data_IF_336377182901
#
_entry.id   IF_336377182901
#
_cell.length_a   1.000
_cell.length_b   1.000
_cell.length_c   1.000
_cell.angle_alpha   90.00
_cell.angle_beta   90.00
_cell.angle_gamma   90.00
#
_symmetry.space_group_name_H-M   'P 1'
#
loop_
_entity.id
_entity.type
_entity.pdbx_description
1 polymer ?
#
# COMPACT_ATOMS: atom_id res chain seq x y z
N UNK A 1 32.74 67.97 -37.72
CA UNK A 1 31.47 67.37 -36.68
C UNK A 1 30.56 66.68 -37.44
N UNK A 2 30.52 64.97 -36.94
CA UNK A 2 29.57 63.99 -37.87
C UNK A 2 29.37 63.19 -36.55
N UNK A 3 28.67 63.04 -35.22
CA UNK A 3 28.54 62.41 -34.48
C UNK A 3 27.83 61.35 -34.45
N UNK A 4 28.48 60.25 -34.42
CA UNK A 4 27.54 58.81 -34.45
C UNK A 4 26.51 58.77 -33.00
N UNK A 5 25.41 58.49 -33.56
CA UNK A 5 24.52 58.27 -31.98
C UNK A 5 24.53 56.25 -32.07
N UNK A 6 24.54 56.02 -31.35
CA UNK A 6 24.45 54.23 -30.92
C UNK A 6 22.83 54.41 -30.57
N UNK A 7 21.98 53.82 -31.11
CA UNK A 7 20.84 53.28 -30.31
C UNK A 7 20.67 51.72 -29.62
N UNK A 8 20.63 51.72 -28.42
CA UNK A 8 20.88 50.44 -27.80
C UNK A 8 19.14 49.96 -27.49
N UNK A 9 18.98 49.10 -28.37
CA UNK A 9 17.50 48.10 -27.82
C UNK A 9 17.86 47.97 -26.98
N UNK A 10 17.02 47.95 -26.45
CA UNK A 10 17.09 47.30 -24.76
C UNK A 10 15.55 46.15 -25.15
N UNK A 11 16.00 44.70 -25.02
CA UNK A 11 15.42 43.59 -24.69
C UNK A 11 14.78 43.30 -23.50
N UNK A 12 13.57 43.68 -23.32
CA UNK A 12 13.04 43.52 -21.69
C UNK A 12 12.69 41.75 -22.12
N UNK A 13 13.12 40.74 -21.60
CA UNK A 13 12.55 39.35 -21.27
C UNK A 13 11.56 39.18 -20.10
N UNK A 14 10.62 39.47 -19.89
CA UNK A 14 9.42 39.13 -18.79
C UNK A 14 9.68 37.38 -18.53
N UNK A 15 9.96 36.91 -17.35
CA UNK A 15 9.96 35.97 -16.86
C UNK A 15 8.65 36.20 -16.30
N UNK A 16 7.61 35.18 -16.98
CA UNK A 16 6.33 35.15 -16.62
C UNK A 16 6.60 33.58 -15.63
N UNK A 17 6.49 34.11 -14.14
CA UNK A 17 6.50 32.95 -12.85
C UNK A 17 5.28 32.44 -12.74
N UNK A 18 4.87 31.18 -13.63
CA UNK A 18 3.87 29.97 -13.38
C UNK A 18 4.28 29.70 -12.12
N UNK A 19 3.22 30.23 -11.13
CA UNK A 19 3.11 29.64 -9.83
C UNK A 19 2.39 28.86 -9.79
N UNK A 20 2.66 27.58 -9.49
CA UNK A 20 1.67 26.27 -9.50
C UNK A 20 0.68 26.90 -8.07
N UNK A 21 0.07 27.14 -7.90
CA UNK A 21 -0.91 27.25 -7.16
C UNK A 21 -1.45 25.90 -6.74
N UNK A 22 -0.75 24.95 -5.91
CA UNK A 22 -1.69 24.01 -5.21
C UNK A 22 -2.27 24.09 -4.23
N UNK A 23 -3.98 24.28 -5.13
CA UNK A 23 -4.86 24.63 -3.85
C UNK A 23 -4.41 23.23 -2.76
N UNK A 24 -4.48 24.07 -1.55
CA UNK A 24 -4.21 23.16 -0.12
C UNK A 24 -5.66 22.27 -0.30
N UNK A 25 -5.32 20.96 -0.35
CA UNK A 25 -6.59 19.73 0.23
C UNK A 25 -7.53 20.12 1.07
N UNK A 26 -8.26 20.18 0.92
CA UNK A 26 -9.48 19.80 1.75
C UNK A 26 -9.40 19.26 3.22
N UNK A 27 -9.12 19.85 4.66
CA UNK A 27 -9.31 18.58 5.75
C UNK A 27 -10.49 18.67 6.59
N UNK A 28 -10.45 17.63 7.63
CA UNK A 28 -11.98 17.90 8.47
C UNK A 28 -12.91 17.73 7.83
N UNK A 29 -14.03 18.21 8.55
CA UNK A 29 -15.99 17.95 7.67
C UNK A 29 -15.79 18.42 6.65
N UNK A 30 -16.27 18.82 5.57
CA UNK A 30 -17.40 18.96 4.72
C UNK A 30 -17.88 18.36 3.77
N UNK A 31 -18.53 18.52 2.71
CA UNK A 31 -19.63 17.97 1.74
C UNK A 31 -19.44 18.40 0.37
N UNK A 32 -19.83 17.88 -0.91
CA UNK A 32 -19.97 18.29 -1.95
C UNK A 32 -20.47 17.81 -2.94
N UNK A 33 -20.99 17.74 -4.26
CA UNK A 33 -21.78 16.98 -4.92
C UNK A 33 -20.60 16.18 -5.78
N UNK A 34 -21.15 15.40 -6.42
CA UNK A 34 -20.32 13.80 -7.39
C UNK A 34 -21.17 14.75 -8.89
N UNK A 35 -19.97 14.95 -9.90
CA UNK A 35 -20.49 15.57 -11.10
C UNK A 35 -21.26 14.60 -11.66
N UNK A 36 -22.60 14.80 -12.22
CA UNK A 36 -23.16 14.53 -12.62
C UNK A 36 -24.61 13.63 -11.71
N UNK A 37 -24.57 14.11 -10.83
CA UNK A 37 -25.46 13.81 -9.44
C UNK A 37 -25.82 15.23 -8.26
N UNK A 38 -26.96 15.07 -8.23
CA UNK A 38 -27.24 16.00 -7.98
C UNK A 38 -26.97 15.90 -5.74
N UNK A 39 -27.35 14.49 -5.19
CA UNK A 39 -27.27 14.55 -4.07
C UNK A 39 -25.56 14.49 -3.63
N UNK A 40 -25.68 15.11 -2.07
CA UNK A 40 -24.46 15.55 -1.40
C UNK A 40 -24.04 14.46 -0.98
N UNK A 41 -22.30 14.15 -0.82
CA UNK A 41 -21.98 13.36 0.32
C UNK A 41 -20.88 14.00 1.19
N UNK A 42 -20.79 13.68 2.22
CA UNK A 42 -20.46 14.10 3.58
C UNK A 42 -18.91 13.13 3.71
N UNK A 43 -17.97 14.20 3.87
CA UNK A 43 -16.70 13.29 3.92
C UNK A 43 -16.18 14.38 5.37
N UNK A 44 -15.28 13.22 5.81
CA UNK A 44 -14.11 13.52 6.74
C UNK A 44 -12.52 13.12 6.36
N UNK A 45 -11.46 14.11 6.06
CA UNK A 45 -10.44 13.80 6.02
C UNK A 45 -9.79 14.04 7.21
N UNK A 46 -9.03 13.38 7.66
CA UNK A 46 -7.98 13.58 8.91
C UNK A 46 -7.22 15.08 8.56
N UNK A 47 -7.23 15.77 9.67
CA UNK A 47 -6.07 16.47 10.08
C UNK A 47 -4.75 16.37 9.97
N UNK A 48 -4.15 15.31 10.39
CA UNK A 48 -3.15 14.35 9.61
C UNK A 48 -3.48 14.27 7.94
N UNK A 49 -3.40 14.16 7.17
CA UNK A 49 -3.49 14.08 6.27
C UNK A 49 -2.34 14.39 5.45
N UNK A 50 -1.71 13.95 4.76
CA UNK A 50 -0.71 14.66 3.94
C UNK A 50 -0.34 13.11 2.51
N UNK A 51 -0.39 13.62 1.64
CA UNK A 51 0.21 13.32 0.27
C UNK A 51 1.58 11.75 0.12
N UNK A 52 2.26 11.90 1.10
CA UNK A 52 3.42 11.28 1.71
C UNK A 52 2.93 9.84 2.12
N UNK A 53 2.16 9.94 2.79
CA UNK A 53 1.23 8.83 3.17
C UNK A 53 -0.16 8.52 2.93
N UNK A 54 0.08 7.57 1.44
CA UNK A 54 -1.36 7.25 1.34
C UNK A 54 -2.61 6.76 2.17
N UNK A 55 -3.72 7.58 2.61
CA UNK A 55 -4.92 7.21 3.30
C UNK A 55 -5.52 6.17 3.08
N UNK A 56 -6.30 5.11 4.56
CA UNK A 56 -7.36 4.44 4.28
C UNK A 56 -8.72 5.31 3.75
N UNK A 57 -9.59 4.39 3.21
CA UNK A 57 -10.95 5.17 2.84
C UNK A 57 -11.69 4.20 3.33
N UNK A 58 -12.95 4.81 4.12
CA UNK A 58 -14.06 4.26 4.53
C UNK A 58 -15.69 5.06 3.84
N UNK A 59 -15.81 3.84 3.17
CA UNK A 59 -17.54 4.17 2.70
C UNK A 59 -18.64 3.95 3.51
N UNK A 60 -19.32 5.01 3.72
CA UNK A 60 -20.40 4.84 5.26
C UNK A 60 -22.27 5.23 4.51
N UNK A 61 -22.43 3.71 4.73
CA UNK A 61 -24.08 4.15 4.37
C UNK A 61 -24.96 3.98 5.19
N UNK A 62 -25.71 5.06 5.49
CA UNK A 62 -26.90 5.19 6.00
C UNK A 62 -27.84 4.29 6.25
N UNK A 63 -28.65 4.13 6.97
CA UNK A 63 -30.28 3.65 7.49
C UNK A 63 -31.19 4.05 6.52
N UNK A 64 -32.41 3.57 6.29
CA UNK A 64 -33.05 3.95 5.77
C UNK A 64 -33.83 5.25 6.79
N UNK A 65 -34.42 5.96 5.77
CA UNK A 65 -35.10 7.39 6.46
C UNK A 65 -33.81 8.41 7.71
N UNK A 66 -32.53 8.09 6.97
CA UNK A 66 -31.17 8.19 7.48
C UNK A 66 -30.66 9.41 6.09
N UNK A 67 -29.26 9.68 6.69
CA UNK A 67 -28.48 10.57 5.44
C UNK A 67 -27.43 10.54 5.65
N UNK A 68 -26.08 10.59 5.04
CA UNK A 68 -24.85 10.71 5.11
C UNK A 68 -24.44 11.86 5.90
N UNK A 69 -25.22 12.87 6.30
CA UNK A 69 -24.80 13.39 7.05
C UNK A 69 -24.74 13.05 8.74
N UNK A 70 -25.91 12.81 9.08
CA UNK A 70 -26.32 11.34 10.80
C UNK A 70 -25.45 10.61 10.60
N UNK A 71 -25.51 9.81 9.26
CA UNK A 71 -24.16 8.37 9.66
C UNK A 71 -22.88 8.98 9.67
N UNK A 72 -22.10 10.13 8.86
CA UNK A 72 -20.94 10.69 9.71
C UNK A 72 -20.74 11.23 11.05
N UNK A 73 -21.83 11.60 11.42
CA UNK A 73 -21.87 12.37 12.35
C UNK A 73 -21.57 11.66 13.76
N UNK A 74 -22.44 10.39 13.55
CA UNK A 74 -22.58 9.13 14.57
C UNK A 74 -20.93 8.83 14.73
N UNK A 75 -20.16 8.88 13.94
CA UNK A 75 -18.74 8.68 14.04
C UNK A 75 -17.26 9.53 14.32
N UNK A 76 -16.69 9.12 15.08
CA UNK A 76 -15.95 9.52 16.12
C UNK A 76 -14.51 10.10 15.34
N UNK A 77 -14.23 11.43 14.85
CA UNK A 77 -13.56 12.00 13.83
C UNK A 77 -12.02 11.83 14.78
N UNK A 78 -12.04 12.00 15.18
CA UNK A 78 -10.73 11.48 16.31
C UNK A 78 -10.58 10.13 16.31
N UNK A 79 -10.81 9.22 16.24
CA UNK A 79 -10.65 8.02 15.56
C UNK A 79 -10.39 7.86 14.09
N UNK A 80 -11.09 8.37 13.16
CA UNK A 80 -10.68 8.74 12.12
C UNK A 80 -8.97 9.82 11.98
N UNK A 81 -8.92 10.57 13.03
CA UNK A 81 -8.09 10.78 12.82
C UNK A 81 -6.34 10.13 13.13
N UNK A 82 -6.91 9.66 14.27
CA UNK A 82 -5.80 8.65 14.81
C UNK A 82 -4.89 7.52 14.16
N UNK A 83 -6.34 7.09 13.13
CA UNK A 83 -5.89 5.94 12.17
C UNK A 83 -5.58 6.33 10.84
N UNK A 84 -5.79 7.39 10.57
CA UNK A 84 -5.41 7.62 9.33
C UNK A 84 -6.35 7.29 8.13
N UNK A 85 -8.05 7.41 8.79
CA UNK A 85 -8.89 7.46 7.05
C UNK A 85 -9.71 8.60 7.09
N UNK A 86 -10.08 8.49 5.95
CA UNK A 86 -10.68 9.45 5.05
C UNK A 86 -12.31 8.74 5.12
N UNK A 87 -13.45 9.42 5.93
CA UNK A 87 -14.69 8.63 5.86
C UNK A 87 -15.22 9.74 4.55
N UNK A 88 -16.30 8.90 3.74
CA UNK A 88 -17.38 9.35 3.01
C UNK A 88 -18.69 8.39 3.01
N UNK A 89 -19.64 9.72 3.64
CA UNK A 89 -20.97 8.67 3.92
C UNK A 89 -21.60 9.79 2.57
N UNK A 90 -22.64 9.10 1.56
CA UNK A 90 -23.46 9.85 0.53
C UNK A 90 -24.49 10.07 1.09
N UNK A 91 -25.41 10.39 1.01
CA UNK A 91 -27.39 10.44 0.71
C UNK A 91 -27.48 9.39 -0.53
N UNK A 92 -28.21 8.27 -0.32
CA UNK A 92 -28.96 7.65 -1.62
C UNK A 92 -29.38 9.03 -3.17
N UNK A 93 -28.56 8.19 -4.01
CA UNK A 93 -29.47 9.00 -5.36
C UNK A 93 -30.38 8.67 -5.26
N UNK A 94 -31.07 7.21 -4.97
CA UNK A 94 -32.69 7.06 -5.46
C UNK A 94 -33.34 7.44 -4.65
N UNK A 95 -32.62 7.73 -3.43
CA UNK A 95 -33.87 8.67 -2.25
C UNK A 95 -33.59 7.48 -1.09
N UNK A 96 -33.71 6.18 -1.36
CA UNK A 96 -33.66 5.27 -0.94
C UNK A 96 -32.64 4.33 -1.08
N UNK A 97 -31.89 3.18 -0.53
CA UNK A 97 -30.90 2.57 -0.94
C UNK A 97 -31.74 1.34 -2.03
N UNK A 98 -31.75 1.12 -3.24
CA UNK A 98 -32.55 0.85 -4.05
C UNK A 98 -31.94 -1.12 -3.51
N UNK A 99 -32.93 -1.84 -3.71
CA UNK A 99 -33.05 -2.86 -3.22
C UNK A 99 -33.78 -4.10 -4.12
N UNK A 100 -34.02 -5.23 -3.46
CA UNK A 100 -34.98 -5.70 -4.33
C UNK A 100 -34.67 -6.02 -6.07
N UNK A 101 -36.12 -5.84 -6.68
CA UNK A 101 -36.24 -6.20 -7.93
C UNK A 101 -35.62 -4.59 -8.86
N UNK A 102 -35.32 -3.61 -7.83
CA UNK A 102 -35.45 -2.17 -8.65
C UNK A 102 -33.51 -2.30 -9.08
N UNK A 103 -33.66 -3.14 -10.46
CA UNK A 103 -32.08 -3.00 -10.73
C UNK A 103 -31.56 -2.10 -11.73
N UNK A 104 -32.35 -1.07 -12.27
CA UNK A 104 -31.98 0.45 -12.56
C UNK A 104 -31.72 1.11 -11.46
N UNK A 105 -32.52 1.35 -10.33
CA UNK A 105 -32.09 1.50 -9.24
C UNK A 105 -30.85 1.61 -8.40
N UNK A 106 -30.31 -0.09 -8.24
CA UNK A 106 -29.13 -0.53 -7.93
C UNK A 106 -28.09 -0.09 -8.83
N UNK A 107 -28.50 -0.23 -10.29
CA UNK A 107 -27.08 0.02 -11.47
C UNK A 107 -26.80 1.54 -10.84
N UNK A 108 -27.94 2.68 -11.01
CA UNK A 108 -27.70 4.30 -10.42
C UNK A 108 -26.71 4.03 -9.27
N UNK A 109 -27.34 3.50 -7.95
CA UNK A 109 -26.94 3.53 -7.04
C UNK A 109 -25.14 3.14 -6.88
N UNK A 110 -25.20 2.01 -7.42
CA UNK A 110 -23.56 1.46 -8.08
C UNK A 110 -22.36 2.64 -8.76
N UNK A 111 -23.38 2.90 -9.72
CA UNK A 111 -22.47 3.89 -10.63
C UNK A 111 -22.09 5.28 -9.55
N UNK A 112 -23.45 5.80 -9.07
CA UNK A 112 -22.88 6.90 -8.06
C UNK A 112 -21.54 6.45 -6.94
N UNK A 113 -22.03 5.35 -6.52
CA UNK A 113 -20.77 4.90 -5.57
C UNK A 113 -18.98 4.69 -5.75
N UNK A 114 -18.97 3.80 -7.02
CA UNK A 114 -17.98 3.93 -8.37
C UNK A 114 -17.76 5.21 -7.94
N UNK A 115 -18.52 6.49 -8.78
CA UNK A 115 -18.21 7.33 -9.23
C UNK A 115 -17.30 8.56 -7.49
N UNK A 116 -17.69 8.23 -6.57
CA UNK A 116 -17.81 8.83 -5.24
C UNK A 116 -15.79 8.12 -5.18
N UNK A 117 -16.31 7.18 -5.04
CA UNK A 117 -14.65 6.36 -4.74
C UNK A 117 -13.27 7.26 -6.10
N UNK A 118 -14.12 6.78 -7.10
CA UNK A 118 -13.17 7.27 -8.00
C UNK A 118 -12.67 8.88 -8.15
N UNK A 119 -13.48 9.78 -7.42
CA UNK A 119 -13.78 10.98 -7.06
C UNK A 119 -12.65 11.49 -6.12
N UNK A 120 -12.83 10.35 -4.88
CA UNK A 120 -11.81 10.99 -3.72
C UNK A 120 -10.53 9.93 -3.94
N UNK A 121 -10.27 9.08 -4.57
CA UNK A 121 -9.03 8.67 -5.11
C UNK A 121 -7.85 10.07 -6.04
N UNK A 122 -8.85 10.39 -7.43
CA UNK A 122 -8.25 11.36 -7.71
C UNK A 122 -8.34 13.02 -7.16
N UNK A 123 -8.84 13.28 -6.30
CA UNK A 123 -8.77 14.30 -4.96
C UNK A 123 -7.82 14.13 -3.68
N UNK A 124 -7.74 12.56 -3.54
CA UNK A 124 -6.56 12.25 -2.33
C UNK A 124 -5.83 10.88 -2.26
N UNK A 125 -4.78 10.95 -2.15
CA UNK A 125 -3.57 9.95 -2.30
C UNK A 125 -4.13 8.98 -1.44
N UNK A 126 -5.15 8.14 -1.73
CA UNK A 126 -5.88 6.71 -1.53
C UNK A 126 -5.15 5.22 -1.60
N UNK A 127 -4.64 4.86 -0.70
CA UNK A 127 -4.14 3.32 -0.81
C UNK A 127 -5.32 2.29 -1.13
N UNK A 128 -4.87 1.75 -2.53
CA UNK A 128 -6.44 0.78 -2.79
C UNK A 128 -6.38 -0.70 -2.08
N UNK A 129 -4.97 -0.93 -1.62
CA UNK A 129 -5.24 -1.84 -0.20
C UNK A 129 -5.83 -1.80 1.17
N UNK A 130 -6.77 -0.12 1.51
CA UNK A 130 -7.33 0.45 2.48
C UNK A 130 -8.41 0.66 1.96
N UNK A 131 -9.33 0.34 1.00
CA UNK A 131 -10.57 0.18 1.44
C UNK A 131 -11.54 -0.04 1.81
N UNK A 132 -12.28 0.38 2.97
CA UNK A 132 -13.26 -0.38 3.62
C UNK A 132 -14.92 -0.17 3.58
N UNK A 133 -15.86 -0.78 3.78
CA UNK A 133 -17.23 -0.18 3.86
C UNK A 133 -17.82 -0.33 4.89
N UNK A 134 -18.69 0.44 5.27
CA UNK A 134 -19.48 0.48 6.47
C UNK A 134 -20.80 0.82 6.09
N UNK A 135 -22.10 0.62 6.78
CA UNK A 135 -23.28 0.68 6.92
C UNK A 135 -24.18 0.34 7.96
N UNK A 136 -25.34 0.56 8.06
CA UNK A 136 -26.53 0.25 9.28
C UNK A 136 -27.90 0.12 7.83
N UNK A 137 -28.47 -1.13 8.47
CA UNK A 137 -29.73 -1.31 7.67
C UNK A 137 -29.98 -1.65 6.63
N UNK A 138 -30.61 -0.82 6.01
CA UNK A 138 -30.94 -0.32 4.55
C UNK A 138 -29.23 0.02 3.88
N UNK A 139 -29.17 0.27 4.20
CA UNK A 139 -27.45 0.80 3.68
C UNK A 139 -25.98 -0.60 3.84
N UNK A 140 -26.13 -1.69 5.03
CA UNK A 140 -25.56 -2.15 5.44
C UNK A 140 -26.07 -3.41 3.93
N UNK A 141 -27.74 -3.62 3.94
CA UNK A 141 -27.95 -4.27 3.09
C UNK A 141 -27.71 -4.42 1.71
N UNK A 142 -27.33 -2.98 0.99
CA UNK A 142 -27.15 -2.65 -0.46
C UNK A 142 -25.53 -2.86 -0.40
N UNK A 143 -24.52 -2.76 0.86
CA UNK A 143 -23.24 -3.12 0.35
C UNK A 143 -23.49 -5.10 0.58
N UNK A 144 -24.23 -5.57 1.27
CA UNK A 144 -24.04 -6.78 1.15
C UNK A 144 -24.31 -7.38 -0.67
N UNK A 145 -25.82 -6.81 -1.31
CA UNK A 145 -25.88 -6.95 -2.46
C UNK A 145 -24.92 -6.61 -3.90
N UNK A 146 -24.62 -5.36 -3.14
CA UNK A 146 -22.84 -4.16 -3.95
C UNK A 146 -21.91 -5.57 -4.12
N UNK A 147 -21.25 -5.85 -2.76
CA UNK A 147 -20.31 -6.62 -2.83
C UNK A 147 -20.38 -8.21 -3.59
N UNK A 148 -21.84 -8.94 -3.29
CA UNK A 148 -21.78 -10.13 -4.02
C UNK A 148 -22.09 -10.32 -5.60
N UNK A 149 -22.59 -9.11 -5.83
CA UNK A 149 -23.25 -8.68 -7.53
C UNK A 149 -22.95 -8.04 -8.09
N UNK A 150 -22.90 -6.39 -7.58
CA UNK A 150 -22.61 -5.80 -8.87
C UNK A 150 -21.70 -5.44 -8.90
N UNK A 151 -21.86 -5.26 -10.83
CA UNK A 151 -20.44 -4.62 -11.59
C UNK A 151 -19.38 -3.67 -10.79
N UNK A 152 -20.37 -2.72 -10.05
CA UNK A 152 -19.97 -1.48 -10.06
C UNK A 152 -18.75 -1.35 -9.00
N UNK A 153 -19.06 -2.42 -7.59
CA UNK A 153 -18.01 -2.58 -6.58
C UNK A 153 -16.85 -3.39 -6.96
N UNK A 154 -16.78 -4.15 -8.40
CA UNK A 154 -15.74 -4.26 -8.91
C UNK A 154 -14.52 -3.49 -9.08
N UNK A 155 -14.86 -2.20 -9.51
CA UNK A 155 -13.92 -1.25 -9.56
C UNK A 155 -12.77 -0.92 -9.08
N UNK A 156 -13.45 -1.16 -7.38
CA UNK A 156 -12.40 -1.09 -6.72
C UNK A 156 -11.94 -2.42 -5.58
N UNK A 157 -11.02 -2.52 -4.90
CA UNK A 157 -10.87 -3.46 -4.17
C UNK A 157 -11.58 -3.03 -2.92
N UNK A 158 -12.37 -3.77 -1.89
CA UNK A 158 -12.78 -3.87 -0.59
C UNK A 158 -12.17 -4.84 0.21
N UNK A 159 -11.34 -4.48 1.06
CA UNK A 159 -10.25 -4.64 1.99
C UNK A 159 -11.25 -5.70 2.95
N UNK A 160 -12.26 -4.60 3.98
CA UNK A 160 -12.74 -5.13 4.72
C UNK A 160 -14.37 -4.74 4.69
N UNK A 161 -15.44 -4.89 4.96
CA UNK A 161 -16.65 -4.83 5.02
C UNK A 161 -16.87 -4.96 6.53
N UNK A 162 -17.40 -4.03 7.56
CA UNK A 162 -18.10 -4.08 8.60
C UNK A 162 -19.53 -3.31 8.04
N UNK A 163 -20.68 -4.43 8.71
CA UNK A 163 -22.40 -4.40 8.00
C UNK A 163 -22.65 -4.48 9.58
N UNK A 164 -23.91 -3.50 9.46
CA UNK A 164 -24.58 -3.59 10.68
C UNK A 164 -26.02 -3.74 10.89
N UNK A 165 -26.52 -4.74 11.44
CA UNK A 165 -27.99 -4.71 11.32
C UNK A 165 -28.73 -4.64 9.44
N UNK A 166 -28.02 -5.46 8.62
CA UNK A 166 -28.33 -5.82 7.21
C UNK A 166 -28.57 -6.98 7.16
N UNK A 167 -29.76 -7.14 6.48
CA UNK A 167 -29.76 -8.33 6.05
C UNK A 167 -30.26 -8.44 4.57
N UNK A 168 -30.58 -9.57 4.00
CA UNK A 168 -31.62 -10.42 2.93
C UNK A 168 -32.23 -11.28 2.93
N UNK A 169 -32.88 -11.29 2.10
CA UNK A 169 -33.95 -12.53 2.27
C UNK A 169 -33.78 -13.51 0.88
N UNK A 170 -33.68 -14.38 1.11
CA UNK A 170 -33.53 -16.13 -0.35
C UNK A 170 -31.69 -16.01 -0.11
N UNK A 171 -30.95 -16.26 -0.85
CA UNK A 171 -29.86 -16.90 -1.22
C UNK A 171 -29.74 -15.91 -2.42
N UNK A 172 -28.01 -15.24 -2.13
CA UNK A 172 -27.22 -14.61 -3.00
C UNK A 172 -26.78 -15.31 -3.85
N UNK A 173 -27.15 -14.73 -5.04
CA UNK A 173 -25.99 -14.79 -6.32
C UNK A 173 -24.52 -13.83 -6.20
N UNK A 174 -23.96 -15.33 -5.58
CA UNK A 174 -22.63 -14.73 -5.06
C UNK A 174 -21.38 -14.91 -6.53
N UNK A 175 -20.74 -13.42 -7.01
CA UNK A 175 -19.53 -14.06 -7.44
C UNK A 175 -18.34 -14.32 -6.91
N UNK A 176 -17.82 -15.56 -6.98
CA UNK A 176 -16.93 -15.78 -6.58
C UNK A 176 -15.25 -15.53 -6.91
N UNK A 177 -15.20 -14.88 -7.42
CA UNK A 177 -13.80 -14.49 -8.51
C UNK A 177 -13.08 -13.48 -7.44
N UNK A 178 -13.80 -12.85 -6.30
CA UNK A 178 -13.01 -11.92 -5.50
C UNK A 178 -13.62 -12.11 -4.16
N UNK A 179 -13.91 -13.09 -3.86
CA UNK A 179 -14.46 -13.63 -2.48
C UNK A 179 -13.02 -14.04 -1.51
N UNK A 180 -12.18 -14.23 -1.79
CA UNK A 180 -10.76 -14.69 -1.22
C UNK A 180 -10.34 -12.86 -0.95
N UNK A 181 -10.61 -11.64 -1.61
CA UNK A 181 -10.17 -10.41 -1.16
C UNK A 181 -10.53 -9.72 -0.49
N UNK A 182 -12.00 -10.05 -0.13
CA UNK A 182 -13.18 -9.17 1.08
C UNK A 182 -12.96 -9.99 1.77
N UNK A 183 -12.64 -8.94 3.05
CA UNK A 183 -12.96 -9.87 4.57
C UNK A 183 -14.58 -9.10 5.22
N UNK A 184 -15.62 -10.10 5.55
CA UNK A 184 -16.87 -9.40 5.99
C UNK A 184 -16.76 -9.87 7.41
N UNK A 185 -17.52 -9.03 8.42
CA UNK A 185 -17.81 -9.00 9.54
C UNK A 185 -19.43 -8.30 9.28
N UNK A 186 -20.40 -9.10 9.78
CA UNK A 186 -21.77 -8.60 10.38
C UNK A 186 -22.11 -8.77 11.42
N UNK A 187 -22.19 -7.50 11.88
CA UNK A 187 -22.67 -7.17 13.23
C UNK A 187 -24.76 -7.17 13.51
N UNK A 188 -25.00 -7.86 14.43
CA UNK A 188 -26.74 -8.30 14.51
C UNK A 188 -26.55 -8.64 15.92
N UNK A 189 -27.41 -7.16 16.51
CA UNK A 189 -28.33 -7.25 17.83
C UNK A 189 -28.64 -9.01 17.66
N UNK A 190 -28.96 -9.53 18.94
CA UNK A 190 -29.49 -10.73 19.59
C UNK A 190 -31.19 -10.69 20.04
N UNK A 191 -31.25 -9.28 20.04
CA UNK A 191 -33.01 -8.92 20.16
C UNK A 191 -33.32 -8.37 18.80
N UNK A 192 -32.59 -8.49 17.74
CA UNK A 192 -32.64 -7.38 16.30
C UNK A 192 -34.10 -8.08 15.57
N UNK A 193 -35.05 -8.63 15.69
CA UNK A 193 -36.05 -9.44 15.04
C UNK A 193 -36.78 -8.44 14.36
N UNK A 194 -36.86 -8.59 12.88
CA UNK A 194 -36.77 -10.13 11.93
C UNK A 194 -35.40 -10.01 11.49
N UNK A 195 -34.66 -8.66 11.40
CA UNK A 195 -33.27 -8.96 10.76
C UNK A 195 -32.27 -9.73 11.09
N UNK A 196 -32.73 -10.43 12.15
CA UNK A 196 -31.50 -11.83 13.00
C UNK A 196 -31.54 -12.54 11.92
N UNK A 197 -32.92 -13.50 11.37
CA UNK A 197 -32.76 -14.55 10.18
C UNK A 197 -32.07 -13.86 9.42
N UNK A 198 -32.61 -12.92 8.67
CA UNK A 198 -31.67 -12.18 7.04
C UNK A 198 -29.80 -11.89 7.29
N UNK A 199 -29.91 -11.53 8.31
CA UNK A 199 -28.21 -11.07 8.61
C UNK A 199 -27.34 -12.77 8.80
N UNK A 200 -28.06 -13.30 9.14
CA UNK A 200 -27.55 -14.88 9.51
C UNK A 200 -27.58 -15.61 8.05
N UNK A 201 -28.18 -15.60 7.27
CA UNK A 201 -28.13 -15.99 5.82
C UNK A 201 -27.45 -15.08 4.63
N UNK A 202 -27.08 -13.86 5.08
CA UNK A 202 -26.20 -13.49 4.31
C UNK A 202 -24.95 -13.89 4.74
N UNK A 203 -24.62 -14.20 5.98
CA UNK A 203 -23.55 -14.82 6.44
C UNK A 203 -22.96 -16.23 5.48
N UNK A 204 -24.16 -16.75 5.57
CA UNK A 204 -24.29 -18.30 5.39
C UNK A 204 -23.92 -18.07 3.99
N UNK A 205 -24.60 -17.06 2.80
CA UNK A 205 -24.35 -17.22 1.66
C UNK A 205 -22.71 -16.86 1.57
N UNK A 206 -22.54 -15.47 2.11
CA UNK A 206 -21.08 -15.46 1.90
C UNK A 206 -19.66 -16.27 2.04
N UNK A 207 -20.05 -17.28 2.92
CA UNK A 207 -19.71 -18.32 3.25
C UNK A 207 -19.41 -19.26 2.21
N UNK A 208 -20.75 -19.94 1.96
CA UNK A 208 -20.59 -20.47 1.01
C UNK A 208 -20.12 -19.95 -0.91
N UNK A 209 -19.67 -19.06 -0.57
CA UNK A 209 -19.26 -18.72 -1.96
C UNK A 209 -17.76 -18.16 -1.52
N UNK A 210 -17.21 -18.49 -0.24
CA UNK A 210 -15.64 -18.38 -0.34
C UNK A 210 -15.58 -17.36 0.37
N UNK A 211 -16.70 -16.56 0.82
CA UNK A 211 -15.94 -15.12 1.31
C UNK A 211 -14.99 -15.44 2.89
N UNK A 212 -14.45 -14.63 2.94
CA UNK A 212 -13.77 -14.36 4.70
C UNK A 212 -15.28 -14.15 5.67
N UNK A 213 -16.11 -14.23 6.09
CA UNK A 213 -16.76 -13.96 6.51
C UNK A 213 -17.44 -14.50 7.89
N UNK A 214 -17.54 -13.47 8.90
CA UNK A 214 -18.22 -13.29 10.24
C UNK A 214 -19.29 -12.93 10.21
N UNK A 215 -20.00 -13.85 10.99
CA UNK A 215 -21.56 -13.13 11.82
C UNK A 215 -20.91 -12.81 13.82
N UNK A 216 -21.21 -11.67 13.82
CA UNK A 216 -21.28 -11.10 15.00
C UNK A 216 -21.86 -10.88 15.70
N UNK A 217 -22.46 -11.67 16.83
CA UNK A 217 -23.95 -11.57 17.56
C UNK A 217 -24.03 -10.86 18.88
N UNK A 218 -24.37 -9.72 19.10
CA UNK A 218 -24.16 -8.48 20.26
C UNK A 218 -25.70 -8.36 20.88
N UNK A 219 -25.59 -8.38 22.22
CA UNK A 219 -26.53 -7.81 22.90
C UNK A 219 -26.99 -6.50 22.32
N UNK A 220 -28.52 -6.34 21.91
CA UNK A 220 -28.92 -5.20 21.48
C UNK A 220 -30.16 -5.33 20.65
N UNK A 221 -30.51 -4.21 20.10
CA UNK A 221 -31.88 -4.52 19.09
C UNK A 221 -31.50 -4.21 17.72
N UNK A 222 -32.19 -3.57 16.98
CA UNK A 222 -31.73 -2.55 15.66
C UNK A 222 -31.65 -0.97 15.63
N UNK A 223 -30.67 -1.05 16.18
CA UNK A 223 -29.88 0.15 16.76
C UNK A 223 -28.39 0.96 16.07
N UNK A 224 -28.06 1.92 16.18
CA UNK A 224 -26.41 2.19 15.49
C UNK A 224 -25.85 3.29 16.31
N UNK A 225 -24.54 2.89 16.79
CA UNK A 225 -23.60 1.52 16.80
C UNK A 225 -24.29 0.44 17.04
N UNK A 226 -24.21 -0.57 16.76
CA UNK A 226 -24.20 -1.91 17.89
C UNK A 226 -22.71 -2.84 18.21
N UNK A 227 -21.71 -1.62 18.15
CA UNK A 227 -20.11 -2.19 19.01
C UNK A 227 -19.35 -0.32 18.42
N UNK A 228 -18.35 -1.05 19.70
CA UNK A 228 -17.54 0.57 19.57
C UNK A 228 -16.93 0.72 18.09
N UNK A 229 -16.61 2.05 17.46
CA UNK A 229 -16.27 2.16 16.28
C UNK A 229 -14.33 2.04 16.31
N UNK A 230 -13.87 2.15 17.41
CA UNK A 230 -12.39 1.88 17.56
C UNK A 230 -12.48 0.58 17.09
N UNK A 231 -13.46 -0.78 17.60
CA UNK A 231 -13.11 -2.31 17.37
C UNK A 231 -13.10 -2.67 15.83
N UNK A 232 -13.66 -1.62 15.12
CA UNK A 232 -13.98 -1.61 13.77
C UNK A 232 -12.82 -1.22 12.96
N UNK A 233 -11.98 0.02 13.43
CA UNK A 233 -10.90 0.44 13.44
C UNK A 233 -9.80 -0.17 13.21
N UNK A 234 -9.42 -0.88 14.40
CA UNK A 234 -8.60 -1.74 14.69
C UNK A 234 -8.15 -2.99 14.25
N UNK A 235 -9.71 -3.26 13.80
CA UNK A 235 -9.97 -4.75 13.01
C UNK A 235 -9.34 -4.50 11.16
N UNK A 236 -10.07 -2.97 11.04
CA UNK A 236 -9.57 -2.90 9.39
C UNK A 236 -8.19 -2.59 9.37
N UNK A 237 -6.99 -1.98 10.54
CA UNK A 237 -5.86 -2.21 10.62
C UNK A 237 -5.59 -2.88 10.74
N UNK A 238 -5.48 -4.41 11.56
CA UNK A 238 -5.32 -5.48 11.28
C UNK A 238 -4.89 -6.18 10.18
N UNK A 239 -6.55 -6.38 9.23
CA UNK A 239 -6.13 -6.47 7.60
C UNK A 239 -5.54 -5.78 6.91
N UNK A 240 -4.77 -4.85 6.94
CA UNK A 240 -3.93 -4.35 6.28
C UNK A 240 -2.59 -4.61 6.66
N UNK A 241 -2.06 -5.04 7.91
CA UNK A 241 -0.89 -5.38 8.23
C UNK A 241 -0.06 -6.03 7.39
N UNK A 242 -0.79 -7.55 6.80
CA UNK A 242 -0.07 -8.11 5.97
C UNK A 242 0.43 -7.79 4.63
N UNK A 243 -0.37 -6.59 4.08
CA UNK A 243 0.26 -5.57 3.05
C UNK A 243 1.26 -4.94 3.51
N UNK A 244 1.23 -4.13 4.51
CA UNK A 244 1.90 -3.92 4.85
C UNK A 244 3.63 -4.45 5.09
N UNK A 245 3.75 -5.37 5.58
CA UNK A 245 4.45 -6.19 5.85
C UNK A 245 5.35 -6.77 4.38
N UNK A 246 4.51 -6.85 4.00
CA UNK A 246 4.95 -7.37 2.42
C UNK A 246 5.61 -6.28 1.68
N UNK A 247 4.37 -4.78 1.63
CA UNK A 247 5.55 -3.72 0.69
C UNK A 247 6.84 -3.36 1.53
N UNK A 248 6.95 -3.24 2.89
CA UNK A 248 8.01 -2.94 3.20
C UNK A 248 9.49 -3.88 3.22
N UNK A 249 8.83 -5.39 2.83
CA UNK A 249 9.93 -6.31 2.34
C UNK A 249 10.28 -6.06 0.80
N UNK A 250 9.16 -5.90 0.19
CA UNK A 250 9.46 -5.53 -1.63
C UNK A 250 10.04 -4.02 -1.50
N UNK A 251 10.20 -3.17 -0.92
CA UNK A 251 10.97 -2.23 -0.97
C UNK A 251 12.44 -1.97 -0.49
N UNK A 252 12.66 -2.82 0.67
CA UNK A 252 14.35 -3.15 1.14
C UNK A 252 14.67 -4.03 -0.12
N UNK A 253 13.87 -4.91 -0.90
CA UNK A 253 14.54 -5.70 -1.87
C UNK A 253 14.69 -5.03 -3.01
N UNK A 254 13.84 -3.76 -3.69
CA UNK A 254 14.02 -2.68 -4.71
C UNK A 254 15.25 -2.19 -4.26
N UNK A 255 15.27 -1.34 -3.14
CA UNK A 255 16.54 -0.81 -2.49
C UNK A 255 18.10 -1.50 -3.18
N UNK A 256 17.97 -2.91 -2.28
CA UNK A 256 19.29 -3.99 -2.49
C UNK A 256 19.71 -4.36 -4.13
N UNK A 257 18.46 -4.77 -4.76
CA UNK A 257 18.72 -4.73 -6.70
C UNK A 257 19.33 -3.81 -6.68
N UNK A 258 19.00 -2.43 -6.40
CA UNK A 258 19.45 -0.84 -6.74
C UNK A 258 20.78 -0.72 -6.54
N UNK A 259 21.09 -1.28 -5.46
CA UNK A 259 22.51 -0.80 -5.13
C UNK A 259 23.50 -2.08 -5.47
N UNK A 260 23.03 -3.50 -5.87
CA UNK A 260 23.82 -4.48 -6.24
C UNK A 260 24.26 -4.23 -7.77
N UNK A 261 22.96 -3.07 -8.75
CA UNK A 261 23.34 -2.88 -9.66
C UNK A 261 24.49 -1.90 -10.11
N UNK A 262 24.11 -1.04 -8.90
CA UNK A 262 25.42 0.16 -8.83
C UNK A 262 26.29 -0.33 -8.20
N UNK A 263 26.53 -1.70 -7.66
CA UNK A 263 27.83 -2.01 -7.32
C UNK A 263 28.32 -1.74 -5.75
N UNK A 264 27.29 -1.32 -5.21
CA UNK A 264 27.22 -0.79 -3.72
C UNK A 264 26.95 -2.33 -3.02
N UNK A 265 27.86 -2.68 -2.83
CA UNK A 265 27.67 -4.08 -2.13
C UNK A 265 27.12 -4.22 -0.37
N UNK A 266 28.00 -3.22 -0.19
CA UNK A 266 27.54 -3.08 1.36
C UNK A 266 25.96 -2.17 2.10
N UNK A 267 25.55 -1.30 1.19
CA UNK A 267 24.38 -1.38 0.97
C UNK A 267 23.53 -2.39 0.59
N UNK A 268 23.73 -3.09 -0.65
CA UNK A 268 22.89 -4.03 -1.10
C UNK A 268 22.79 -5.28 0.10
N UNK A 269 23.83 -6.15 0.32
CA UNK A 269 23.96 -6.69 1.88
C UNK A 269 23.07 -6.29 3.24
N UNK A 270 23.19 -4.88 3.84
CA UNK A 270 22.23 -4.24 4.61
C UNK A 270 21.32 -4.79 4.27
N UNK A 271 21.03 -4.27 2.97
CA UNK A 271 18.87 -4.03 2.71
C UNK A 271 18.72 -5.73 2.50
N UNK A 272 19.35 -6.33 1.63
CA UNK A 272 18.79 -7.94 1.53
C UNK A 272 18.83 -8.37 3.02
N UNK A 273 19.53 -8.31 3.72
CA UNK A 273 19.56 -9.18 5.00
C UNK A 273 18.43 -8.53 5.96
N UNK A 274 17.87 -7.33 6.23
CA UNK A 274 17.02 -6.58 6.64
C UNK A 274 15.39 -7.14 5.83
N UNK A 275 15.53 -7.63 4.42
CA UNK A 275 14.31 -8.17 3.74
C UNK A 275 14.04 -9.73 4.55
N UNK A 276 14.97 -10.55 4.31
CA UNK A 276 15.42 -11.75 4.80
C UNK A 276 14.87 -11.45 6.17
N UNK A 277 15.29 -11.04 6.99
CA UNK A 277 15.29 -10.90 8.58
C UNK A 277 13.43 -11.02 8.62
N UNK A 278 12.68 -9.89 8.39
CA UNK A 278 11.33 -9.38 7.97
C UNK A 278 10.75 -10.28 7.49
N UNK A 279 11.21 -11.12 6.61
CA UNK A 279 10.11 -12.42 5.32
C UNK A 279 10.49 -13.23 6.19
N UNK A 280 11.04 -13.83 6.87
CA UNK A 280 12.04 -15.16 7.96
C UNK A 280 10.14 -15.31 8.65
N UNK A 281 9.81 -14.53 9.15
CA UNK A 281 8.78 -14.58 10.43
C UNK A 281 6.86 -14.87 9.96
N UNK A 282 7.05 -14.45 8.51
CA UNK A 282 5.92 -14.62 8.03
C UNK A 282 5.54 -15.45 6.77
N UNK A 283 4.97 -16.81 7.25
CA UNK A 283 4.56 -17.99 6.03
C UNK A 283 4.29 -17.04 4.34
N UNK A 284 3.44 -15.84 4.17
CA UNK A 284 3.04 -15.18 3.33
C UNK A 284 4.02 -14.99 2.44
N UNK A 285 4.89 -14.37 2.76
CA UNK A 285 6.16 -14.27 2.46
C UNK A 285 7.94 -14.87 1.96
N UNK A 286 7.50 -15.90 1.98
CA UNK A 286 8.36 -17.19 1.17
C UNK A 286 8.89 -17.03 0.15
N UNK A 287 8.05 -16.53 -0.89
CA UNK A 287 8.29 -16.13 -2.22
C UNK A 287 9.80 -14.95 -1.94
N UNK A 288 9.20 -13.60 -1.36
CA UNK A 288 10.19 -13.02 -1.23
C UNK A 288 11.69 -13.03 0.08
N UNK A 289 11.61 -14.17 0.92
CA UNK A 289 12.59 -14.74 1.78
C UNK A 289 13.42 -15.18 0.47
N UNK A 290 13.01 -16.27 -0.31
CA UNK A 290 13.86 -16.71 -0.97
C UNK A 290 14.22 -15.94 -1.93
N UNK A 291 13.73 -14.75 -2.58
CA UNK A 291 14.36 -13.39 -3.37
C UNK A 291 15.44 -12.54 -2.50
N UNK A 292 15.08 -12.33 -1.21
CA UNK A 292 16.20 -12.08 -0.55
C UNK A 292 17.71 -12.75 -0.63
N UNK A 293 17.28 -14.44 -0.12
CA UNK A 293 18.32 -15.67 0.10
C UNK A 293 18.80 -15.33 -1.54
N UNK A 294 18.35 -15.50 -2.71
CA UNK A 294 19.03 -15.35 -4.39
C UNK A 294 20.03 -14.10 -4.50
N UNK A 295 19.17 -13.27 -3.48
CA UNK A 295 20.17 -11.84 -3.37
C UNK A 295 21.55 -11.69 -2.94
N UNK A 296 21.37 -12.42 -1.90
CA UNK A 296 22.69 -12.48 -0.95
C UNK A 296 23.70 -12.90 -1.48
N UNK A 297 23.05 -14.35 -2.32
CA UNK A 297 24.36 -15.16 -2.78
C UNK A 297 24.94 -14.89 -4.14
N UNK A 298 23.80 -13.79 -4.95
CA UNK A 298 24.40 -13.04 -6.24
C UNK A 298 25.56 -11.96 -5.14
N UNK A 299 25.36 -11.40 -4.19
CA UNK A 299 26.37 -10.53 -3.83
C UNK A 299 27.91 -10.93 -3.36
N UNK A 300 27.41 -12.06 -2.84
CA UNK A 300 28.61 -13.27 -2.35
C UNK A 300 29.92 -13.55 -3.56
N UNK A 301 28.96 -14.08 -4.73
CA UNK A 301 29.54 -14.49 -5.72
C UNK A 301 30.24 -12.95 -6.24
N UNK A 302 29.51 -11.78 -6.46
CA UNK A 302 30.33 -10.67 -6.82
C UNK A 302 31.88 -10.61 -6.10
N UNK A 303 31.34 -10.75 -4.90
CA UNK A 303 32.74 -11.09 -3.99
C UNK A 303 33.76 -11.80 -4.37
N UNK A 304 33.42 -13.36 -4.74
CA UNK A 304 34.40 -14.20 -5.00
C UNK A 304 35.08 -13.86 -6.76
N UNK A 305 34.28 -13.46 -7.57
CA UNK A 305 34.70 -12.81 -8.35
C UNK A 305 35.94 -12.06 -8.77
N UNK A 306 35.51 -11.18 -7.37
CA UNK A 306 36.13 -10.15 -7.13
C UNK A 306 37.71 -10.21 -6.64
N UNK A 307 37.98 -11.12 -6.01
CA UNK A 307 38.56 -11.94 -5.37
C UNK A 307 39.59 -13.03 -6.29
N UNK A 308 39.07 -13.51 -7.63
CA UNK A 308 39.50 -14.23 -8.49
C UNK A 308 40.18 -12.67 -9.38
N UNK A 309 39.90 -12.07 -9.51
CA UNK A 309 40.52 -10.68 -10.20
C UNK A 309 41.89 -10.48 -9.19
N UNK A 310 41.77 -10.09 -8.55
CA UNK A 310 42.76 -9.46 -7.80
C UNK A 310 43.97 -10.67 -7.63
N UNK A 311 43.86 -12.01 -7.72
CA UNK A 311 44.45 -12.91 -7.71
C UNK A 311 45.14 -13.22 -9.47
N UNK A 312 44.36 -12.42 -10.52
CA UNK A 312 44.67 -12.56 -11.77
C UNK A 312 45.47 -11.54 -12.24
N UNK A 313 45.27 -9.76 -11.34
CA UNK A 313 46.17 -9.32 -11.91
C UNK A 313 47.15 -9.48 -10.46
N UNK A 314 48.06 -10.50 -10.03
CA UNK A 314 48.70 -10.40 -9.23
C UNK A 314 49.70 -11.34 -9.89
N UNK A 315 49.09 -12.16 -10.86
CA UNK A 315 49.86 -13.33 -11.67
C UNK A 315 50.22 -12.52 -13.33
N UNK A 316 50.10 -11.26 -13.35
CA UNK A 316 49.83 -10.34 -14.17
C UNK A 316 51.44 -9.68 -13.49
N UNK A 317 51.68 -9.23 -12.67
CA UNK A 317 52.53 -9.09 -11.76
C UNK A 317 51.97 -7.10 -11.19
N UNK A 318 50.94 -7.20 -11.68
CA UNK A 318 50.02 -5.76 -11.25
C UNK A 318 49.80 -6.10 -9.68
N UNK A 319 50.83 -6.20 -8.74
CA UNK A 319 50.08 -6.00 -6.93
C UNK A 319 49.72 -4.78 -6.39
N UNK A 320 49.89 -3.87 -6.98
CA UNK A 320 49.75 -2.52 -6.41
C UNK A 320 48.18 -2.61 -6.37
N UNK A 321 47.58 -2.83 -7.97
CA UNK A 321 46.10 -2.75 -8.28
C UNK A 321 45.28 -4.41 -7.74
N UNK A 322 45.88 -5.44 -7.22
CA UNK A 322 45.69 -6.34 -6.53
C UNK A 322 45.46 -5.75 -5.07
N UNK A 323 46.38 -5.22 -4.28
CA UNK A 323 45.94 -4.78 -3.52
C UNK A 323 44.81 -3.55 -3.18
N UNK A 324 44.94 -2.86 -3.83
CA UNK A 324 43.92 -1.70 -4.07
C UNK A 324 42.27 -2.51 -4.14
N UNK A 325 42.21 -3.51 -5.14
CA UNK A 325 40.90 -4.18 -5.02
C UNK A 325 40.81 -5.21 -4.18
N UNK A 326 41.62 -5.29 -3.49
CA UNK A 326 41.21 -6.62 -2.05
C UNK A 326 40.60 -5.89 -0.33
N UNK A 327 41.36 -4.57 -0.45
CA UNK A 327 41.17 -3.75 0.64
C UNK A 327 39.66 -2.85 -0.05
N UNK A 328 39.47 -2.63 -1.02
CA UNK A 328 38.11 -2.49 -1.54
C UNK A 328 36.89 -3.61 -1.58
N UNK A 329 36.98 -4.49 -1.52
CA UNK A 329 36.48 -6.13 -1.06
C UNK A 329 36.41 -5.88 0.67
N UNK A 330 37.33 -5.81 0.98
CA UNK A 330 36.95 -5.47 2.57
C UNK A 330 36.49 -4.91 2.74
N UNK A 331 36.33 -3.58 2.68
CA UNK A 331 35.28 -2.65 2.95
C UNK A 331 33.86 -2.67 2.29
N UNK A 332 33.66 -3.24 1.04
CA UNK A 332 32.44 -3.19 0.45
C UNK A 332 31.82 -4.88 0.97
N UNK A 333 32.54 -5.82 1.44
CA UNK A 333 31.78 -7.08 2.14
C UNK A 333 31.95 -6.99 3.23
N UNK A 334 32.24 -5.71 3.97
CA UNK A 334 32.53 -5.77 5.46
C UNK A 334 31.75 -6.53 6.69
N UNK A 335 31.83 -7.48 7.39
CA UNK A 335 31.25 -8.36 8.07
C UNK A 335 30.57 -9.65 7.18
N UNK A 336 31.07 -9.85 5.93
CA UNK A 336 31.07 -11.61 5.79
C UNK A 336 32.22 -12.03 5.92
N UNK A 337 32.24 -13.41 4.96
CA UNK A 337 33.62 -14.21 5.02
C UNK A 337 34.40 -13.73 3.65
N UNK A 338 33.70 -13.32 3.07
CA UNK A 338 34.16 -12.41 2.15
C UNK A 338 35.44 -11.44 1.93
N UNK A 339 35.22 -10.62 3.00
CA UNK A 339 36.06 -9.69 3.34
C UNK A 339 37.14 -10.12 4.40
N UNK A 340 36.70 -11.26 4.75
CA UNK A 340 38.30 -12.29 6.10
C UNK A 340 39.07 -12.95 4.43
N UNK A 341 38.43 -13.52 3.49
CA UNK A 341 38.84 -13.83 2.22
C UNK A 341 40.14 -13.26 1.44
N UNK A 342 39.08 -11.55 1.39
CA UNK A 342 40.38 -10.69 0.53
C UNK A 342 41.31 -10.54 1.32
N UNK A 343 41.37 -10.22 3.38
CA UNK A 343 42.53 -9.77 3.89
C UNK A 343 43.54 -11.19 3.88
N UNK A 344 42.87 -12.10 3.96
CA UNK A 344 43.93 -13.61 3.91
C UNK A 344 44.62 -13.27 2.24
N UNK A 345 43.74 -13.09 1.55
CA UNK A 345 44.04 -13.06 -0.03
C UNK A 345 45.51 -11.83 -0.21
N UNK A 346 45.10 -10.60 0.46
CA UNK A 346 46.11 -9.73 0.77
C UNK A 346 47.65 -10.19 0.98
N UNK A 347 47.32 -10.77 2.36
CA UNK A 347 48.46 -11.61 2.93
C UNK A 347 49.52 -12.15 2.41
N UNK A 348 48.74 -13.58 1.64
CA UNK A 348 49.24 -14.41 0.90
C UNK A 348 50.17 -14.05 -0.37
N UNK A 349 49.82 -12.91 -0.94
CA UNK A 349 49.83 -12.11 -2.19
C UNK A 349 51.28 -11.28 -1.95
N UNK A 350 51.37 -10.83 -0.57
CA UNK A 350 52.30 -9.66 -0.13
C UNK A 350 53.53 -10.60 0.18
N UNK A 351 53.37 -12.02 0.52
CA UNK A 351 54.29 -12.95 0.82
C UNK A 351 54.58 -13.66 -0.42
N UNK A 352 54.03 -13.97 -1.20
CA UNK A 352 54.33 -14.10 -2.62
C UNK A 352 55.16 -13.02 -3.95
N UNK A 353 54.79 -11.70 -3.30
CA UNK A 353 55.78 -10.78 -3.98
C UNK A 353 57.05 -10.14 -3.70
N UNK A 354 57.27 -10.64 -1.91
CA UNK A 354 58.53 -10.78 -1.46
C UNK A 354 59.67 -11.84 -1.65
N UNK A 355 59.22 -13.20 -1.74
CA UNK A 355 59.60 -14.03 -2.64
C UNK A 355 60.21 -14.12 -4.11
N UNK A 356 59.47 -13.28 -4.76
CA UNK A 356 59.53 -13.09 -6.24
C UNK A 356 61.11 -13.39 -6.42
N UNK A 357 61.86 -14.04 -7.49
CA UNK A 357 63.01 -13.61 -7.98
C UNK A 357 63.33 -12.61 -8.31
N UNK A 358 64.45 -11.76 -7.71
CA UNK A 358 64.57 -10.61 -9.05
C UNK A 358 65.42 -10.75 -10.06
N UNK A 359 64.49 -10.05 -11.04
CA UNK A 359 65.03 -10.15 -12.23
C UNK A 359 65.95 -9.42 -12.36
N UNK A 360 67.27 -10.33 -12.82
CA UNK A 360 68.66 -9.61 -13.19
C UNK A 360 68.49 -9.26 -14.78
N UNK A 361 68.51 -7.94 -14.54
CA UNK A 361 69.07 -7.28 -15.67
C UNK A 361 70.09 -7.88 -15.86
N UNK A 362 70.09 -8.85 -17.11
CA UNK A 362 71.14 -9.11 -18.28
C UNK A 362 71.62 -7.99 -19.06
N UNK A 363 72.24 -6.88 -18.14
CA UNK A 363 72.93 -6.20 -18.74
C UNK A 363 73.80 -6.66 -19.95
N UNK A 364 73.56 -6.87 -21.11
CA UNK A 364 74.14 -7.31 -22.21
C UNK A 364 75.38 -6.22 -22.53
N UNK A 365 76.47 -6.84 -22.84
CA UNK A 365 77.61 -5.93 -22.94
C UNK A 365 77.87 -5.31 -24.16
#
# INVERSE_FOLDING_TARGET
MRGMRLSIIGVVIVFALFSANTEEKQRGRFTKTIAGYSKQIHIYVPNSYSDKNPAGLILGLHGSGGNGAGFLSAWNTGLLDKYGFIMVAPDSVTGAWAMGGDFEGQKREGEYIKAIIEDMKKNYKIDDEKIYVTGFSAGSAYLMVGIAALEHFRAFKIRGAALFSGGITGEMGVNPDKAKETTIRIYIGTGDTPHLGPAQNAADSFKKAGYNCELVKVPGAHNYPLTDHTKVLEWFVQLYEPVKKKREVEKELQEAEKALSEKKYKEAIKSYQSAKKKAEKEKELEALLKKAEDGLKAVEQAGVDALAEAEKLANEGKYSDAYKLLKKVQDDFKGTDIAKQAKDKENELKEKEKNKPEEKEESDK
#
